data_IF_600499143648
#
_entry.id   IF_600499143648
#
_cell.length_a   1.000
_cell.length_b   1.000
_cell.length_c   1.000
_cell.angle_alpha   90.00
_cell.angle_beta   90.00
_cell.angle_gamma   90.00
#
_symmetry.space_group_name_H-M   'P 1'
#
loop_
_entity.id
_entity.type
_entity.pdbx_description
1 polymer ?
#
# COMPACT_ATOMS: atom_id res chain seq x y z
N UNK A 1 1.84 5.76 18.88
CA UNK A 1 1.93 4.86 17.73
C UNK A 1 0.79 4.16 17.39
N UNK A 2 0.15 4.57 16.44
CA UNK A 2 -1.19 3.49 15.67
C UNK A 2 -0.95 1.80 16.24
N UNK A 3 -1.65 1.18 16.87
CA UNK A 3 -1.90 -0.70 17.15
C UNK A 3 -1.65 -0.87 16.06
N UNK A 4 -2.10 -0.39 14.82
CA UNK A 4 -2.18 -1.09 13.72
C UNK A 4 -0.92 -2.28 13.01
N UNK A 5 -0.83 -2.99 12.46
CA UNK A 5 -0.39 -3.85 11.92
C UNK A 5 0.37 -4.28 10.56
N UNK A 6 1.32 -4.07 9.84
CA UNK A 6 1.07 -4.10 8.53
C UNK A 6 1.14 -5.53 8.00
N UNK A 7 0.12 -5.74 7.07
CA UNK A 7 -0.34 -7.49 6.81
C UNK A 7 0.56 -7.57 5.40
N UNK A 8 0.61 -6.48 4.29
CA UNK A 8 1.18 -6.70 3.23
C UNK A 8 1.90 -5.14 2.62
N UNK A 9 2.45 -5.27 2.12
CA UNK A 9 3.24 -3.97 0.98
C UNK A 9 3.01 -5.19 -0.46
N UNK A 10 2.50 -4.31 -1.01
CA UNK A 10 2.38 -4.26 -3.04
C UNK A 10 3.43 -3.25 -3.32
N UNK A 11 3.63 -4.02 -4.52
CA UNK A 11 4.54 -2.58 -5.34
C UNK A 11 4.61 -2.48 -7.07
N UNK A 12 4.62 -1.52 -7.46
CA UNK A 12 4.60 -1.27 -8.59
C UNK A 12 5.26 -0.04 -9.29
N UNK A 13 5.55 -0.42 -10.55
CA UNK A 13 5.71 0.69 -11.50
C UNK A 13 5.18 1.15 -12.66
N UNK A 14 5.02 2.01 -12.65
CA UNK A 14 4.73 3.13 -13.77
C UNK A 14 5.46 4.71 -14.47
N UNK A 15 4.81 4.67 -15.56
CA UNK A 15 5.65 5.72 -16.77
C UNK A 15 4.63 6.71 -17.32
N UNK A 16 5.46 7.69 -17.91
CA UNK A 16 4.54 8.07 -18.57
C UNK A 16 5.46 8.60 -19.68
N UNK A 17 5.54 8.28 -20.64
CA UNK A 17 6.42 8.37 -22.06
C UNK A 17 6.93 9.82 -22.59
N UNK A 18 5.63 10.73 -23.12
CA UNK A 18 6.02 12.01 -23.66
C UNK A 18 5.11 12.97 -22.97
N UNK A 19 4.47 13.10 -22.09
CA UNK A 19 4.35 14.35 -21.02
C UNK A 19 4.43 14.53 -19.85
N UNK A 20 6.02 13.91 -19.66
CA UNK A 20 6.16 14.38 -18.08
C UNK A 20 4.99 14.84 -17.30
N UNK A 21 4.01 13.60 -17.07
CA UNK A 21 3.24 13.81 -15.73
C UNK A 21 3.50 12.72 -14.98
N UNK A 22 4.23 13.28 -13.95
CA UNK A 22 4.26 12.40 -12.89
C UNK A 22 3.28 11.68 -12.25
N UNK A 23 2.19 12.51 -11.85
CA UNK A 23 0.74 12.22 -11.42
C UNK A 23 -0.08 10.68 -11.91
N UNK A 24 0.52 11.05 -13.44
CA UNK A 24 -0.10 9.54 -14.10
C UNK A 24 0.82 8.43 -14.32
N UNK A 25 2.31 8.78 -14.18
CA UNK A 25 3.21 7.97 -13.88
C UNK A 25 2.70 7.06 -12.56
N UNK A 26 2.66 7.72 -11.52
CA UNK A 26 2.78 7.57 -10.23
C UNK A 26 0.71 6.84 -9.81
N UNK A 27 -0.50 7.16 -10.54
CA UNK A 27 -1.18 6.85 -10.66
C UNK A 27 -1.21 4.91 -11.55
N UNK A 28 -0.35 4.78 -12.23
CA UNK A 28 -0.25 3.42 -13.24
C UNK A 28 0.91 2.48 -12.31
N UNK A 29 1.54 3.02 -11.32
CA UNK A 29 2.77 2.52 -10.23
C UNK A 29 1.40 2.14 -9.11
N UNK A 30 0.78 2.85 -8.88
CA UNK A 30 0.01 2.16 -8.12
C UNK A 30 -1.06 1.18 -8.73
N UNK A 31 -1.79 1.44 -9.81
CA UNK A 31 -2.56 0.55 -10.40
C UNK A 31 -1.79 -0.67 -11.05
N UNK A 32 -0.38 -0.86 -11.19
CA UNK A 32 0.54 -1.77 -11.44
C UNK A 32 0.31 -2.70 -9.77
N UNK A 33 1.05 -2.38 -9.04
CA UNK A 33 0.97 -2.72 -7.57
C UNK A 33 -0.73 -3.24 -7.18
N UNK A 34 -1.74 -2.89 -7.75
CA UNK A 34 -3.08 -3.32 -7.05
C UNK A 34 -3.66 -4.52 -7.57
N UNK A 35 -3.07 -4.56 -9.15
CA UNK A 35 -3.24 -5.74 -9.76
C UNK A 35 -2.96 -6.77 -9.83
N UNK A 36 -2.12 -7.48 -9.22
CA UNK A 36 -1.16 -8.68 -9.22
C UNK A 36 -1.99 -9.36 -8.24
N UNK A 37 -2.65 -9.19 -7.68
CA UNK A 37 -3.11 -10.23 -6.35
C UNK A 37 -4.66 -9.90 -6.14
N UNK A 38 -4.91 -10.87 -5.47
CA UNK A 38 -6.65 -10.88 -5.16
C UNK A 38 -6.45 -11.17 -3.74
N UNK A 39 -6.66 -10.16 -2.90
CA UNK A 39 -6.83 -10.92 -1.26
C UNK A 39 -8.13 -10.77 -0.69
N UNK A 40 -8.89 -11.61 -0.60
CA UNK A 40 -10.72 -11.83 -0.02
C UNK A 40 -10.38 -11.77 1.44
N UNK A 41 -9.47 -10.39 2.31
CA UNK A 41 -9.53 -10.17 3.39
C UNK A 41 -10.52 -9.89 3.74
N UNK A 42 -11.32 -9.43 3.69
CA UNK A 42 -12.85 -8.88 4.17
C UNK A 42 -13.78 -10.12 4.55
N UNK A 43 -13.39 -10.85 3.58
CA UNK A 43 -15.00 -11.73 3.58
C UNK A 43 -13.97 -12.72 4.88
N UNK A 44 -12.84 -12.98 5.01
CA UNK A 44 -11.96 -14.40 5.30
C UNK A 44 -11.99 -13.63 6.79
N UNK A 45 -11.90 -12.05 7.22
CA UNK A 45 -11.86 -11.87 8.95
C UNK A 45 -13.04 -10.99 9.17
N UNK A 46 -14.16 -10.98 8.21
CA UNK A 46 -15.39 -10.51 8.87
C UNK A 46 -15.03 -9.00 8.92
N UNK A 47 -13.99 -8.10 8.78
CA UNK A 47 -13.40 -7.06 8.88
C UNK A 47 -14.02 -5.93 8.43
N UNK A 48 -14.27 -4.53 8.74
CA UNK A 48 -15.08 -3.43 7.23
C UNK A 48 -13.50 -3.20 6.71
N UNK A 49 -14.27 -2.42 5.74
CA UNK A 49 -12.94 -1.56 4.91
C UNK A 49 -12.66 -0.54 5.49
N UNK A 50 -13.35 -0.01 6.15
CA UNK A 50 -12.84 1.06 7.24
C UNK A 50 -11.70 0.63 8.00
N UNK A 51 -11.25 -0.75 8.95
CA UNK A 51 -10.35 -1.09 9.34
C UNK A 51 -9.12 -0.86 8.91
N UNK A 52 -9.19 -0.95 7.68
CA UNK A 52 -7.49 -0.89 6.71
C UNK A 52 -7.47 0.56 6.65
N UNK A 53 -5.90 0.54 6.93
CA UNK A 53 -5.42 1.57 6.69
C UNK A 53 -4.50 1.52 5.78
N UNK A 54 -4.15 2.59 4.80
CA UNK A 54 -3.55 2.03 3.45
C UNK A 54 -2.86 3.43 3.18
N UNK A 55 -1.18 3.17 3.33
CA UNK A 55 -0.20 4.37 3.25
C UNK A 55 0.43 3.84 1.65
N UNK A 56 0.89 5.02 1.35
CA UNK A 56 0.87 4.87 -0.60
C UNK A 56 2.91 5.41 -0.38
N UNK A 57 3.38 4.95 -1.08
CA UNK A 57 4.85 5.96 -1.36
C UNK A 57 5.07 5.95 -2.38
N UNK A 58 5.27 6.89 -3.38
CA UNK A 58 5.66 7.15 -4.45
C UNK A 58 6.75 7.73 -4.97
N UNK A 59 8.00 6.87 -5.26
CA UNK A 59 9.34 7.42 -5.44
C UNK A 59 9.11 7.70 -6.88
N UNK A 60 9.61 9.17 -7.89
CA UNK A 60 9.97 9.78 -8.39
C UNK A 60 10.73 10.98 -8.32
N UNK A 61 11.20 11.53 -9.62
CA UNK A 61 11.97 12.44 -9.79
C UNK A 61 11.58 13.58 -9.03
N UNK A 62 10.20 13.96 -9.42
CA UNK A 62 9.80 15.32 -8.98
C UNK A 62 9.02 14.99 -8.16
N UNK A 63 9.04 15.38 -6.68
CA UNK A 63 7.98 14.88 -5.69
C UNK A 63 6.62 15.76 -5.71
N UNK A 64 7.37 17.14 -5.87
CA UNK A 64 6.04 17.99 -5.76
C UNK A 64 5.17 18.33 -7.03
N UNK A 65 6.10 17.73 -8.01
CA UNK A 65 4.84 17.84 -9.33
C UNK A 65 4.17 16.94 -9.47
N UNK A 66 3.83 16.01 -8.09
CA UNK A 66 2.79 14.57 -7.88
C UNK A 66 0.88 15.14 -7.33
N UNK A 67 0.56 15.41 -7.78
CA UNK A 67 -0.94 15.62 -7.27
C UNK A 67 -1.00 14.27 -6.30
N UNK A 68 -0.58 14.59 -5.05
CA UNK A 68 -1.48 13.39 -4.18
C UNK A 68 -2.77 13.08 -3.57
N UNK A 69 -3.51 14.29 -3.85
CA UNK A 69 -5.05 14.12 -3.33
C UNK A 69 -5.48 13.65 -4.78
N UNK A 70 -5.85 13.83 -5.81
CA UNK A 70 -5.72 13.20 -7.16
C UNK A 70 -5.62 11.47 -6.92
N UNK A 71 -4.06 11.38 -6.12
CA UNK A 71 -3.93 9.52 -6.04
C UNK A 71 -4.82 8.85 -4.94
N UNK A 72 -5.36 9.81 -4.21
CA UNK A 72 -5.98 9.08 -3.05
C UNK A 72 -6.90 8.36 -3.42
N UNK A 73 -8.07 9.30 -4.17
CA UNK A 73 -9.01 8.62 -5.09
C UNK A 73 -9.08 7.91 -5.29
N UNK A 74 -8.40 7.51 -6.45
CA UNK A 74 -8.14 6.10 -7.28
C UNK A 74 -7.83 4.62 -6.57
N UNK A 75 -7.45 5.20 -5.24
CA UNK A 75 -7.49 3.47 -4.30
C UNK A 75 -9.05 2.80 -3.97
N UNK A 76 -9.10 1.66 -4.40
CA UNK A 76 -10.49 1.37 -4.04
C UNK A 76 -10.74 1.19 -2.85
N UNK A 77 -10.00 0.78 -1.72
CA UNK A 77 -10.67 0.63 -0.30
C UNK A 77 -9.93 0.99 0.55
N UNK A 78 -10.76 0.99 1.71
CA UNK A 78 -9.39 1.90 3.22
C UNK A 78 -9.08 3.20 2.86
N UNK A 79 -8.79 3.58 4.29
CA UNK A 79 -8.36 5.20 4.73
C UNK A 79 -6.79 5.06 4.17
N UNK A 80 -6.93 5.75 3.05
CA UNK A 80 -5.42 6.06 2.23
C UNK A 80 -4.81 7.25 2.81
N UNK A 81 -3.31 7.43 2.78
CA UNK A 81 -2.70 8.45 2.52
C UNK A 81 -1.48 7.88 1.86
N UNK A 82 -1.46 9.06 0.70
CA UNK A 82 -0.43 8.85 -0.48
C UNK A 82 0.75 10.35 -0.04
N UNK A 83 1.98 9.80 -0.11
CA UNK A 83 3.10 10.45 -0.16
C UNK A 83 3.83 9.99 -1.49
N UNK A 84 4.24 11.09 -2.33
CA UNK A 84 5.21 11.35 -3.17
C UNK A 84 7.07 11.87 -2.61
N UNK A 85 7.76 11.12 -2.67
CA UNK A 85 9.24 11.03 -2.44
C UNK A 85 9.87 11.17 -3.41
N UNK A 86 11.73 11.53 -3.67
CA UNK A 86 12.39 11.70 -4.69
C UNK A 86 13.19 10.35 -4.36
N UNK A 87 12.98 9.93 -5.96
CA UNK A 87 12.94 8.06 -6.80
C UNK A 87 12.75 7.81 -7.84
N UNK A 88 12.50 6.75 -8.11
CA UNK A 88 12.29 6.31 -9.66
C UNK A 88 13.32 7.30 -10.52
N UNK A 89 13.02 7.39 -11.57
CA UNK A 89 14.12 7.78 -12.95
C UNK A 89 13.29 8.76 -13.86
N UNK A 90 13.93 9.42 -14.14
CA UNK A 90 14.15 10.27 -15.36
C UNK A 90 14.80 9.87 -16.53
N UNK A 91 14.30 9.62 -17.75
CA UNK A 91 15.18 8.99 -19.32
C UNK A 91 14.87 10.44 -20.21
N UNK A 92 16.13 10.78 -20.46
CA UNK A 92 15.98 12.51 -21.27
C UNK A 92 16.59 11.74 -22.50
N UNK A 93 15.87 11.96 -23.47
CA UNK A 93 15.70 11.32 -25.07
C UNK A 93 17.08 12.76 -25.36
N UNK A 94 18.01 12.50 -25.76
CA UNK A 94 19.57 13.93 -26.10
C UNK A 94 19.05 14.17 -27.61
N UNK A 95 18.50 13.39 -28.09
CA UNK A 95 17.98 14.02 -29.66
C UNK A 95 17.10 15.37 -29.48
N UNK A 96 15.84 14.64 -28.98
CA UNK A 96 13.96 15.30 -28.45
C UNK A 96 14.34 16.28 -27.40
N UNK A 97 14.98 15.69 -26.73
CA UNK A 97 14.82 16.39 -25.17
C UNK A 97 13.54 15.74 -24.29
N UNK A 98 12.84 14.97 -24.96
CA UNK A 98 11.68 14.43 -24.34
C UNK A 98 11.69 13.58 -23.06
N UNK A 99 10.90 13.77 -22.23
CA UNK A 99 11.45 12.71 -20.78
C UNK A 99 10.35 11.80 -20.66
N UNK A 100 11.18 10.55 -19.88
CA UNK A 100 10.28 9.82 -19.79
C UNK A 100 10.31 9.64 -18.77
N UNK A 101 9.08 10.15 -17.60
CA UNK A 101 8.89 9.40 -16.14
C UNK A 101 8.71 8.13 -15.83
N UNK A 102 9.89 8.12 -14.84
CA UNK A 102 9.37 6.35 -14.32
C UNK A 102 9.12 6.59 -13.40
N UNK A 103 7.94 5.99 -12.40
CA UNK A 103 7.37 6.30 -10.84
C UNK A 103 7.22 4.65 -9.98
N UNK A 104 7.78 4.66 -8.93
CA UNK A 104 7.72 3.01 -8.33
C UNK A 104 6.84 3.42 -7.20
N UNK A 105 5.58 2.76 -7.12
CA UNK A 105 4.75 2.97 -5.94
C UNK A 105 5.03 1.82 -5.04
N UNK A 106 4.90 1.91 -3.67
CA UNK A 106 4.65 0.71 -2.49
C UNK A 106 3.38 0.91 -1.92
N UNK A 107 2.68 0.13 -1.90
CA UNK A 107 1.26 0.23 -1.29
C UNK A 107 1.05 -0.81 0.36
N UNK A 108 1.21 0.17 0.97
CA UNK A 108 1.18 -0.84 2.38
C UNK A 108 -0.08 -0.46 3.23
N UNK A 109 -0.81 -2.06 3.26
CA UNK A 109 -1.87 -1.88 3.96
C UNK A 109 -1.64 -2.34 5.55
N UNK A 110 -2.14 -1.77 6.46
CA UNK A 110 -2.66 -1.81 7.91
C UNK A 110 -3.71 -2.39 8.37
N UNK A 111 -3.39 -3.23 9.41
CA UNK A 111 -5.10 -3.54 10.21
C UNK A 111 -4.80 -3.75 11.59
N UNK A 112 -5.76 -3.78 11.90
CA UNK A 112 -5.85 -3.75 13.77
C UNK A 112 -5.44 -5.46 14.16
N UNK A 113 -4.55 -5.18 15.28
CA UNK A 113 -4.09 -6.32 15.73
C UNK A 113 -4.99 -7.75 15.36
N UNK A 114 -4.15 -8.99 14.73
CA UNK A 114 -6.00 -9.80 14.47
C UNK A 114 -5.13 -10.63 15.64
N UNK A 115 -4.66 -10.32 17.07
CA UNK A 115 -4.42 -11.85 17.84
C UNK A 115 -5.79 -12.27 18.49
N UNK A 116 -5.65 -13.28 17.98
CA UNK A 116 -6.49 -14.51 18.63
C UNK A 116 -5.98 -14.59 20.12
N UNK A 117 -6.59 -14.27 21.50
CA UNK A 117 -5.77 -14.65 23.11
C UNK A 117 -6.11 -16.45 22.66
N UNK A 118 -4.73 -16.81 22.85
CA UNK A 118 -4.37 -18.65 22.48
C UNK A 118 -4.11 -18.74 24.21
N UNK A 119 -4.41 -17.30 24.85
CA UNK A 119 -3.54 -17.83 26.48
C UNK A 119 -4.52 -18.43 27.33
N UNK A 120 -6.11 -18.45 26.94
CA UNK A 120 -7.36 -18.51 28.10
C UNK A 120 -7.54 -19.95 28.21
N UNK A 121 -6.97 -21.32 27.08
CA UNK A 121 -7.66 -22.29 27.13
C UNK A 121 -6.54 -23.37 27.52
N UNK A 122 -5.31 -23.38 27.89
CA UNK A 122 -4.24 -23.64 28.38
C UNK A 122 -4.25 -23.58 29.63
N UNK A 123 -4.52 -22.55 30.26
CA UNK A 123 -4.82 -22.83 32.50
C UNK A 123 -6.09 -23.36 32.55
N UNK A 124 -6.78 -23.66 31.83
CA UNK A 124 -8.78 -24.36 32.23
C UNK A 124 -8.03 -26.23 32.33
N UNK A 125 -6.98 -26.63 31.41
CA UNK A 125 -6.72 -28.21 31.31
C UNK A 125 -5.71 -28.43 32.58
N UNK A 126 -5.33 -27.68 33.12
CA UNK A 126 -3.84 -28.19 34.12
C UNK A 126 -4.80 -28.31 35.59
N UNK A 127 -5.88 -27.28 35.58
CA UNK A 127 -6.74 -27.64 36.93
C UNK A 127 -7.81 -28.53 36.97
N UNK A 128 -8.25 -29.12 36.43
CA UNK A 128 -9.19 -30.81 36.52
C UNK A 128 -8.27 -32.22 36.95
N UNK A 129 -6.98 -31.93 36.10
CA UNK A 129 -6.62 -33.42 36.28
C UNK A 129 -5.63 -33.50 37.39
N UNK A 130 -5.69 -32.71 38.34
CA UNK A 130 -5.04 -32.67 39.32
C UNK A 130 -5.70 -33.62 40.88
N UNK A 131 -6.98 -33.72 40.77
CA UNK A 131 -7.28 -34.49 41.86
C UNK A 131 -7.78 -36.13 41.33
N UNK A 132 -7.10 -36.75 41.61
CA UNK A 132 -7.07 -38.11 41.81
C UNK A 132 -6.46 -38.75 42.69
#
# INVERSE_FOLDING_TARGET
MSGDQRFIIEMGMGNDLYGQDYTKAAKRAIEDALRHSSIPLFEATGLSHDAMRVVVTVGVQDPDAVNCDALVDALPRGRATVQAVKGGLNVTNPDTGNVIVMASAAVEAFLPPQAKRIHKAWQRSEAVTGSS
#
